data_IF_632943285599
#
_entry.id   IF_632943285599
#
_cell.length_a   1.000
_cell.length_b   1.000
_cell.length_c   1.000
_cell.angle_alpha   90.00
_cell.angle_beta   90.00
_cell.angle_gamma   90.00
#
_symmetry.space_group_name_H-M   'P 1'
#
loop_
_entity.id
_entity.type
_entity.pdbx_description
1 polymer ?
#
# COMPACT_ATOMS: atom_id res chain seq x y z
N UNK A 1 -14.06 -9.03 17.42
CA UNK A 1 -12.94 -9.12 18.64
C UNK A 1 -11.46 -7.93 18.42
N UNK A 2 -11.53 -7.84 17.05
CA UNK A 2 -10.31 -6.36 16.95
C UNK A 2 -11.16 -5.01 17.36
N UNK A 3 -12.13 -4.88 16.75
CA UNK A 3 -13.36 -4.08 17.22
C UNK A 3 -13.18 -3.30 18.49
N UNK A 4 -13.51 -4.73 19.52
CA UNK A 4 -13.67 -4.61 20.90
C UNK A 4 -11.88 -4.07 21.51
N UNK A 5 -10.82 -5.12 21.14
CA UNK A 5 -9.59 -4.69 20.82
C UNK A 5 -9.13 -3.03 21.04
N UNK A 6 -9.54 -2.45 20.42
CA UNK A 6 -9.39 -0.86 20.09
C UNK A 6 -10.21 0.16 20.37
N UNK A 7 -11.40 -0.26 21.18
CA UNK A 7 -11.77 0.28 22.25
C UNK A 7 -11.94 0.40 23.41
N UNK A 8 -10.85 -0.53 23.96
CA UNK A 8 -10.15 -0.90 25.29
C UNK A 8 -9.34 -0.02 25.18
N UNK A 9 -8.80 0.15 24.34
CA UNK A 9 -7.10 0.88 24.05
C UNK A 9 -7.15 2.61 24.29
N UNK A 10 -8.58 2.94 24.39
CA UNK A 10 -8.77 4.58 24.08
C UNK A 10 -7.79 4.98 23.09
N UNK A 11 -7.86 4.58 21.74
CA UNK A 11 -7.35 5.14 20.81
C UNK A 11 -8.23 5.81 20.03
N UNK A 12 -9.22 6.95 20.54
CA UNK A 12 -10.48 7.59 19.79
C UNK A 12 -9.66 8.80 20.37
N UNK A 13 -9.32 10.03 19.92
CA UNK A 13 -8.84 11.40 19.91
C UNK A 13 -9.59 11.83 21.56
N UNK A 14 -8.58 12.48 22.35
CA UNK A 14 -9.45 13.23 23.55
C UNK A 14 -10.58 14.45 22.55
N UNK A 15 -11.53 14.62 23.29
CA UNK A 15 -12.76 15.37 23.11
C UNK A 15 -12.10 16.81 22.85
N UNK A 16 -11.85 17.48 21.53
CA UNK A 16 -12.25 19.29 21.59
C UNK A 16 -13.19 19.84 22.02
N UNK A 17 -13.94 20.24 22.83
CA UNK A 17 -15.43 20.55 23.27
C UNK A 17 -16.13 21.87 22.26
N UNK A 18 -15.24 22.33 21.01
CA UNK A 18 -15.76 23.75 20.24
C UNK A 18 -15.87 23.51 19.17
N UNK A 19 -16.84 22.34 18.63
CA UNK A 19 -17.41 22.00 17.36
C UNK A 19 -18.55 21.67 17.18
N UNK A 20 -18.86 21.79 16.14
CA UNK A 20 -20.41 21.55 15.75
C UNK A 20 -20.74 20.02 15.83
N UNK A 21 -21.60 19.26 15.93
CA UNK A 21 -22.19 18.10 16.93
C UNK A 21 -22.24 17.24 15.40
N UNK A 22 -22.31 17.49 14.27
CA UNK A 22 -22.39 16.88 12.88
C UNK A 22 -21.31 16.56 12.31
N UNK A 23 -20.36 16.89 13.11
CA UNK A 23 -18.59 15.99 12.76
C UNK A 23 -18.34 14.93 13.70
N UNK A 24 -19.11 14.75 14.50
CA UNK A 24 -18.94 14.12 15.70
C UNK A 24 -19.24 12.32 15.52
N UNK A 25 -19.73 12.23 14.19
CA UNK A 25 -20.24 10.54 14.28
C UNK A 25 -19.20 9.82 13.45
N UNK A 26 -17.95 10.34 12.86
CA UNK A 26 -16.87 9.63 12.18
C UNK A 26 -15.96 9.16 13.60
N UNK A 27 -16.32 9.93 14.34
CA UNK A 27 -14.89 9.48 15.58
C UNK A 27 -16.03 7.83 16.45
N UNK A 28 -15.09 6.61 15.26
CA UNK A 28 -15.32 5.38 16.05
C UNK A 28 -14.91 4.14 14.61
N UNK A 29 -14.61 4.94 13.78
CA UNK A 29 -13.69 4.16 12.72
C UNK A 29 -12.26 3.49 13.24
N UNK A 30 -12.20 2.78 12.88
CA UNK A 30 -10.74 2.12 13.36
C UNK A 30 -9.28 2.76 12.82
N UNK A 31 -8.90 3.83 13.21
CA UNK A 31 -7.25 4.66 12.27
C UNK A 31 -6.56 2.97 11.94
N UNK A 32 -6.99 1.60 12.04
CA UNK A 32 -6.05 1.01 11.81
C UNK A 32 -6.94 0.05 10.74
N UNK A 33 -7.78 0.27 10.60
CA UNK A 33 -8.30 -0.63 9.45
C UNK A 33 -7.83 -1.27 7.89
N UNK A 34 -6.75 -0.23 8.05
CA UNK A 34 -5.78 -0.73 6.73
C UNK A 34 -4.34 -1.80 7.19
N UNK A 35 -4.86 -2.31 8.53
CA UNK A 35 -3.73 -3.26 9.08
C UNK A 35 -4.49 -4.33 8.95
N UNK A 36 -5.63 -4.59 9.41
CA UNK A 36 -6.50 -5.89 9.09
C UNK A 36 -6.44 -6.12 7.53
N UNK A 37 -6.80 -5.02 6.77
CA UNK A 37 -7.21 -5.42 5.14
C UNK A 37 -5.41 -6.34 4.60
N UNK A 38 -4.25 -5.32 4.95
CA UNK A 38 -3.06 -5.51 5.17
C UNK A 38 -2.61 -7.06 5.34
N UNK A 39 -2.96 -7.66 6.63
CA UNK A 39 -2.82 -8.91 7.11
C UNK A 39 -3.20 -9.74 6.46
N UNK A 40 -5.29 -9.52 6.12
CA UNK A 40 -6.14 -10.58 5.26
C UNK A 40 -5.40 -10.50 3.82
N UNK A 41 -5.57 -9.45 3.60
CA UNK A 41 -4.48 -9.93 2.08
C UNK A 41 -3.28 -10.58 1.40
N UNK A 42 -2.47 -10.16 2.85
CA UNK A 42 -1.27 -11.02 2.52
C UNK A 42 -1.77 -12.38 2.94
N UNK A 43 -2.36 -12.92 3.74
CA UNK A 43 -2.56 -14.61 4.67
C UNK A 43 -3.33 -14.99 2.79
N UNK A 44 -4.31 -14.18 2.09
CA UNK A 44 -5.07 -14.58 1.66
C UNK A 44 -4.38 -15.11 0.11
N UNK A 45 -3.33 -14.27 -0.13
CA UNK A 45 -2.42 -14.46 -1.15
C UNK A 45 -1.38 -15.51 -0.83
N UNK A 46 -1.01 -15.57 0.15
CA UNK A 46 -0.12 -16.83 0.38
C UNK A 46 -0.80 -18.22 0.44
N UNK A 47 -2.23 -18.07 0.49
CA UNK A 47 -2.91 -19.14 0.79
C UNK A 47 -3.02 -19.54 -0.85
N UNK A 48 -3.66 -18.53 -1.31
CA UNK A 48 -3.75 -19.05 -2.56
C UNK A 48 -2.36 -19.43 -3.63
N UNK A 49 -1.14 -18.59 -3.60
CA UNK A 49 0.10 -19.16 -3.49
C UNK A 49 -0.21 -20.85 -3.30
N UNK A 50 -0.19 -21.27 -1.90
CA UNK A 50 -0.16 -22.40 -1.69
C UNK A 50 -1.07 -23.63 -1.90
N UNK A 51 -2.17 -23.08 -2.13
CA UNK A 51 -3.17 -23.51 -3.01
C UNK A 51 -2.70 -24.56 -4.30
N UNK A 52 -1.87 -23.12 -4.81
CA UNK A 52 -1.45 -23.61 -6.14
C UNK A 52 -0.55 -24.33 -6.36
N UNK A 53 0.22 -24.32 -6.01
CA UNK A 53 2.01 -25.36 -5.62
C UNK A 53 1.36 -26.62 -5.25
N UNK A 54 0.16 -26.92 -4.63
CA UNK A 54 -0.21 -27.88 -4.12
C UNK A 54 -1.04 -28.74 -5.04
N UNK A 55 -1.85 -27.81 -6.04
CA UNK A 55 -2.38 -28.38 -7.47
C UNK A 55 -1.18 -28.87 -8.97
N UNK A 56 -0.13 -27.70 -8.66
CA UNK A 56 0.71 -27.48 -9.79
C UNK A 56 2.24 -27.78 -9.42
N UNK A 57 2.53 -28.70 -8.70
CA UNK A 57 4.02 -28.69 -7.99
C UNK A 57 4.92 -28.02 -9.35
N UNK A 58 4.84 -28.27 -10.19
CA UNK A 58 5.98 -28.83 -11.58
C UNK A 58 5.54 -26.57 -11.93
N UNK A 59 5.05 -26.13 -11.56
CA UNK A 59 4.94 -24.73 -12.09
C UNK A 59 5.62 -24.32 -10.93
N UNK A 60 6.43 -22.84 -11.29
CA UNK A 60 7.31 -22.25 -10.68
C UNK A 60 6.57 -21.01 -10.15
N UNK A 61 6.91 -20.88 -9.00
CA UNK A 61 5.90 -19.51 -8.25
C UNK A 61 6.65 -18.17 -9.06
N UNK A 62 5.59 -17.43 -9.32
CA UNK A 62 6.07 -16.56 -10.38
C UNK A 62 6.76 -15.38 -9.38
N UNK A 63 7.70 -15.12 -9.82
CA UNK A 63 8.89 -14.06 -9.06
C UNK A 63 8.06 -12.59 -9.29
N UNK A 64 7.17 -12.36 -10.03
CA UNK A 64 6.34 -10.72 -9.99
C UNK A 64 5.37 -10.46 -9.16
N UNK A 65 5.11 -11.86 -8.79
CA UNK A 65 3.97 -12.04 -7.56
C UNK A 65 4.35 -11.68 -6.36
N UNK A 66 5.62 -12.44 -6.02
CA UNK A 66 6.43 -11.99 -4.88
C UNK A 66 6.86 -10.67 -4.61
N UNK A 67 6.80 -10.13 -5.95
CA UNK A 67 7.39 -8.61 -5.65
C UNK A 67 6.51 -7.64 -5.53
N UNK A 68 5.43 -7.72 -6.45
CA UNK A 68 4.06 -7.46 -5.86
C UNK A 68 3.38 -7.64 -4.54
N UNK A 69 3.47 -8.49 -3.96
CA UNK A 69 3.66 -8.29 -2.44
C UNK A 69 4.27 -7.91 -1.32
N UNK A 70 5.76 -8.10 -1.60
CA UNK A 70 6.96 -7.35 -0.86
C UNK A 70 6.82 -6.07 -0.95
N UNK A 71 5.94 -5.25 -2.19
CA UNK A 71 6.01 -3.62 -2.27
C UNK A 71 4.11 -3.82 -1.37
N UNK A 72 3.39 -4.23 -1.82
CA UNK A 72 2.32 -4.32 -1.05
C UNK A 72 2.42 -4.14 0.40
N UNK A 73 3.20 -4.59 0.80
CA UNK A 73 3.58 -5.02 2.26
C UNK A 73 4.64 -3.69 2.90
N UNK A 74 5.42 -3.19 1.90
CA UNK A 74 5.71 -1.96 2.31
C UNK A 74 5.21 -1.00 2.09
N UNK A 75 4.02 -0.32 1.43
CA UNK A 75 3.50 0.58 1.53
C UNK A 75 2.39 0.53 2.37
N UNK A 76 2.04 -0.91 2.34
CA UNK A 76 1.23 -0.62 4.15
C UNK A 76 1.63 -0.61 5.00
N UNK A 77 2.81 -0.64 5.56
CA UNK A 77 3.95 -0.35 6.37
C UNK A 77 4.36 1.09 6.52
N UNK A 78 4.49 1.84 5.88
CA UNK A 78 4.60 2.85 5.77
C UNK A 78 2.84 3.51 5.94
N UNK A 79 1.95 3.14 5.44
CA UNK A 79 0.77 3.84 6.34
C UNK A 79 0.72 3.37 7.63
N UNK A 80 0.62 2.50 8.04
CA UNK A 80 0.72 2.11 9.40
C UNK A 80 1.79 3.19 10.54
N UNK A 81 2.83 3.01 9.87
CA UNK A 81 3.78 4.37 10.53
C UNK A 81 3.21 5.46 10.41
N UNK A 82 2.99 6.13 9.41
CA UNK A 82 1.75 7.29 9.61
C UNK A 82 0.66 7.58 10.42
N UNK A 83 0.00 6.25 10.65
CA UNK A 83 -1.40 6.03 11.89
C UNK A 83 -0.80 6.23 13.05
N UNK A 84 0.43 5.56 12.88
CA UNK A 84 0.87 5.57 14.71
C UNK A 84 1.43 6.75 14.98
N UNK A 85 1.97 7.18 13.96
CA UNK A 85 2.88 8.75 14.59
C UNK A 85 1.36 9.79 14.52
N UNK A 86 0.61 9.97 13.99
CA UNK A 86 -0.75 10.64 14.10
C UNK A 86 -1.40 10.25 15.73
N UNK A 87 -1.20 9.02 16.10
CA UNK A 87 -1.86 9.04 17.14
C UNK A 87 -0.91 8.83 18.22
N UNK A 88 0.40 8.70 18.10
CA UNK A 88 1.82 9.25 19.35
C UNK A 88 1.68 10.83 19.19
N UNK A 89 1.52 11.58 18.36
CA UNK A 89 2.05 12.90 18.77
C UNK A 89 0.46 13.38 18.82
N UNK A 90 -0.80 12.90 19.11
CA UNK A 90 -1.44 13.90 19.83
C UNK A 90 -1.88 14.90 18.41
N UNK A 91 -1.93 15.24 17.61
CA UNK A 91 -1.58 15.83 16.74
C UNK A 91 -2.48 15.63 15.44
N UNK A 92 -3.34 16.08 14.62
CA UNK A 92 -4.10 15.62 13.41
C UNK A 92 -2.82 15.83 12.12
N UNK A 93 -1.62 15.72 12.37
CA UNK A 93 -0.67 15.68 10.91
C UNK A 93 0.12 14.49 11.22
N UNK A 94 -0.04 13.88 10.71
CA UNK A 94 0.91 12.30 10.82
C UNK A 94 2.04 12.70 10.48
N UNK A 95 2.95 11.46 9.92
CA UNK A 95 4.21 11.72 8.66
C UNK A 95 4.27 12.65 7.77
N UNK A 96 4.86 14.05 7.88
CA UNK A 96 4.38 14.81 6.35
C UNK A 96 4.32 14.33 5.10
N UNK A 97 3.50 14.61 4.82
CA UNK A 97 2.95 14.45 3.34
C UNK A 97 3.77 14.03 2.60
N UNK A 98 5.06 14.96 2.73
CA UNK A 98 6.44 14.99 1.53
C UNK A 98 7.36 13.85 1.98
N UNK A 99 7.80 13.10 3.43
CA UNK A 99 8.48 11.90 3.57
C UNK A 99 7.25 11.14 3.51
N UNK A 100 6.01 10.60 3.49
CA UNK A 100 5.40 9.37 3.04
C UNK A 100 5.26 9.76 1.37
N UNK A 101 5.32 10.52 0.86
CA UNK A 101 5.50 10.89 -1.13
C UNK A 101 7.08 10.18 -1.17
N UNK A 102 7.89 10.69 -0.54
CA UNK A 102 8.89 10.00 -0.64
C UNK A 102 9.56 8.87 -0.42
N UNK A 103 8.66 8.26 0.01
CA UNK A 103 9.25 6.63 0.96
C UNK A 103 8.45 6.02 -0.66
N UNK A 104 7.26 6.28 -0.93
CA UNK A 104 6.18 5.70 -1.78
C UNK A 104 6.86 5.74 -3.66
N UNK A 105 7.62 6.97 -3.62
CA UNK A 105 8.62 7.18 -5.01
C UNK A 105 9.63 6.22 -4.69
N UNK A 106 9.90 5.78 -4.03
CA UNK A 106 11.22 4.87 -3.43
C UNK A 106 11.01 3.02 -3.74
N UNK A 107 10.51 3.40 -2.91
CA UNK A 107 9.23 1.92 -2.85
C UNK A 107 9.00 1.65 -4.72
N UNK A 108 8.53 2.23 -5.20
CA UNK A 108 8.12 2.36 -6.44
C UNK A 108 8.95 1.79 -7.64
N UNK A 109 10.49 3.24 -7.34
CA UNK A 109 11.62 3.09 -8.58
C UNK A 109 12.34 1.94 -7.63
N UNK A 110 12.76 1.44 -6.83
CA UNK A 110 12.90 -0.07 -6.26
C UNK A 110 12.06 -0.97 -6.77
N UNK A 111 11.14 -1.36 -6.53
CA UNK A 111 9.99 -2.43 -7.57
C UNK A 111 9.95 -2.58 -9.25
N UNK A 112 10.08 -1.28 -10.00
CA UNK A 112 10.72 -1.06 -11.39
C UNK A 112 12.03 -1.88 -11.44
N UNK A 113 12.54 -1.01 -10.66
CA UNK A 113 14.21 -1.84 -11.28
C UNK A 113 14.38 -3.20 -10.97
N UNK A 114 13.77 -4.01 -10.33
CA UNK A 114 13.76 -4.94 -9.84
C UNK A 114 12.71 -6.30 -10.76
N UNK A 115 11.66 -5.41 -11.16
CA UNK A 115 10.84 -5.75 -12.24
C UNK A 115 11.79 -6.11 -13.82
N UNK A 116 12.31 -5.13 -14.20
CA UNK A 116 13.07 -5.29 -15.23
C UNK A 116 14.21 -6.28 -15.04
N UNK A 117 15.14 -6.17 -14.05
CA UNK A 117 15.82 -6.95 -13.82
C UNK A 117 15.71 -8.51 -13.32
N UNK A 118 14.61 -8.44 -13.07
CA UNK A 118 14.47 -10.59 -12.59
C UNK A 118 13.56 -10.89 -13.48
N UNK A 119 12.47 -10.01 -13.84
CA UNK A 119 11.47 -10.68 -14.98
C UNK A 119 11.10 -10.20 -16.31
N UNK A 120 12.83 -9.42 -16.80
CA UNK A 120 12.71 -8.72 -17.52
C UNK A 120 11.26 -8.17 -18.74
N UNK A 121 10.93 -7.64 -17.98
CA UNK A 121 9.63 -7.38 -18.19
C UNK A 121 9.60 -6.09 -19.22
N UNK A 122 8.83 -6.01 -20.28
CA UNK A 122 9.20 -5.30 -21.60
C UNK A 122 8.63 -3.55 -20.87
N UNK A 123 9.32 -2.33 -21.24
CA UNK A 123 9.23 -1.45 -20.92
C UNK A 123 8.27 -0.57 -22.04
N UNK A 124 6.86 -1.83 -22.71
CA UNK A 124 6.17 -1.39 -23.79
C UNK A 124 5.13 -0.73 -22.75
N UNK A 125 4.56 0.34 -22.70
CA UNK A 125 3.37 0.75 -22.50
C UNK A 125 1.87 0.06 -23.78
N UNK A 126 1.39 -0.17 -23.63
CA UNK A 126 -0.01 -1.11 -24.44
C UNK A 126 -1.05 -0.18 -24.04
N UNK A 127 -1.42 1.06 -25.38
CA UNK A 127 -2.48 1.56 -25.03
C UNK A 127 -3.92 0.74 -25.34
N UNK A 128 -4.44 0.15 -24.88
CA UNK A 128 -5.82 -0.57 -25.76
C UNK A 128 -6.72 -0.38 -26.17
N UNK A 129 -7.09 1.37 -26.04
CA UNK A 129 -8.02 2.08 -27.21
C UNK A 129 -7.31 2.15 -28.80
N UNK A 130 -5.68 2.32 -28.67
CA UNK A 130 -5.31 2.55 -29.77
C UNK A 130 -4.41 0.94 -30.61
N UNK A 131 -4.50 0.07 -29.63
CA UNK A 131 -3.12 -1.02 -30.08
C UNK A 131 -2.07 -0.95 -30.88
N UNK A 132 -1.39 0.32 -29.95
CA UNK A 132 -0.18 0.68 -30.27
C UNK A 132 0.43 0.91 -29.06
N UNK A 133 1.46 -0.35 -29.07
CA UNK A 133 2.66 -0.61 -27.83
C UNK A 133 3.65 1.08 -28.23
N UNK A 134 3.40 2.00 -26.91
CA UNK A 134 4.61 2.96 -27.00
C UNK A 134 6.12 2.28 -26.10
N UNK A 135 7.20 2.24 -26.80
CA UNK A 135 8.17 2.05 -26.09
C UNK A 135 8.55 2.90 -25.57
N UNK A 136 8.44 2.85 -24.17
CA UNK A 136 8.77 4.43 -23.13
C UNK A 136 10.36 4.21 -22.70
N UNK A 137 11.06 3.06 -22.50
CA UNK A 137 12.18 3.07 -22.24
C UNK A 137 12.63 3.48 -21.02
N UNK A 138 13.59 4.79 -20.83
CA UNK A 138 13.65 5.63 -19.40
C UNK A 138 12.55 6.35 -19.21
N UNK A 139 12.07 6.99 -20.28
CA UNK A 139 10.90 7.66 -20.09
C UNK A 139 9.53 6.83 -18.74
N UNK A 140 9.81 5.69 -18.92
CA UNK A 140 8.74 4.93 -17.43
C UNK A 140 9.56 5.58 -15.81
N UNK A 141 10.01 5.87 -15.75
CA UNK A 141 11.12 6.09 -14.90
C UNK A 141 10.80 7.19 -14.07
N UNK A 142 10.21 8.22 -15.46
CA UNK A 142 9.76 9.73 -14.85
C UNK A 142 8.70 9.88 -15.08
N UNK A 143 7.60 9.06 -15.36
CA UNK A 143 5.75 8.75 -15.49
C UNK A 143 5.25 8.79 -14.16
N UNK A 144 6.04 7.92 -13.44
CA UNK A 144 5.68 7.19 -12.03
C UNK A 144 5.43 9.02 -10.94
N UNK A 145 6.58 9.31 -10.92
CA UNK A 145 6.71 10.60 -9.97
C UNK A 145 5.18 11.73 -10.05
N UNK A 146 5.74 11.62 -11.56
CA UNK A 146 4.27 12.40 -12.26
C UNK A 146 2.82 11.83 -12.37
N UNK A 147 3.08 10.71 -11.93
CA UNK A 147 1.65 10.19 -11.63
C UNK A 147 1.14 10.00 -9.88
N UNK A 148 1.98 10.11 -9.40
CA UNK A 148 2.00 10.58 -7.69
C UNK A 148 1.60 11.95 -7.71
N UNK A 149 2.20 12.92 -8.12
CA UNK A 149 2.15 14.41 -7.66
C UNK A 149 0.76 15.18 -8.52
N UNK A 150 -0.25 14.31 -8.92
CA UNK A 150 -1.91 14.47 -9.91
C UNK A 150 -2.57 13.98 -8.86
#
# INVERSE_FOLDING_TARGET
>A
FWVKFQRSRKIGQKIRVDGPQTHMIKTGTPTMGGFIILITATIGYLVAIFAHYLKHPEEPISFEGILALIVFILCGLVGLADDYLSIKKDRSLGLTARYKLLFQLLISIIFIFLLIVFCNVDTKLEIPLINRSIELGFGYYILIPIMFFH
#
